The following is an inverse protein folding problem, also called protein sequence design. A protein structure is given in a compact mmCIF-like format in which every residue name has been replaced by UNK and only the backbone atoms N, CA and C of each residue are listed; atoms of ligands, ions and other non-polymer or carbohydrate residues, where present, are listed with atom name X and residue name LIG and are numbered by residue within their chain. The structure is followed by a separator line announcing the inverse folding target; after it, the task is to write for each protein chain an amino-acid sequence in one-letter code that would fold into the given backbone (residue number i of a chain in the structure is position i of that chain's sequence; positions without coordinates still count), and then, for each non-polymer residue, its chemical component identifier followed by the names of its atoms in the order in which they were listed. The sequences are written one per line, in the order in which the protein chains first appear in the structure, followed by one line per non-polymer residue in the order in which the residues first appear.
data_IF_922618654458
#
_entry.id   IF_922618654458
#
_cell.length_a   1.000
_cell.length_b   1.000
_cell.length_c   1.000
_cell.angle_alpha   90.00
_cell.angle_beta   90.00
_cell.angle_gamma   90.00
#
_symmetry.space_group_name_H-M   'P 1'
#
loop_
_entity.id
_entity.type
_entity.pdbx_description
1 polymer ?
#
# COMPACT_ATOMS: atom_id res chain seq x y z
N UNK A 1 -34.08 3.52 -17.41
CA UNK A 1 -33.74 2.04 -17.10
C UNK A 1 -34.49 1.44 -16.03
N UNK A 2 -34.63 0.58 -16.06
CA UNK A 2 -35.61 -0.50 -14.53
C UNK A 2 -34.60 -1.15 -13.46
N UNK A 3 -34.14 -1.08 -12.57
CA UNK A 3 -33.67 -1.78 -11.91
C UNK A 3 -32.48 -3.42 -12.47
N UNK A 4 -33.13 -4.03 -13.00
CA UNK A 4 -32.71 -5.46 -13.51
C UNK A 4 -32.04 -5.08 -14.64
N UNK A 5 -32.17 -4.15 -15.52
CA UNK A 5 -31.06 -3.52 -16.67
C UNK A 5 -30.27 -2.41 -16.15
N UNK A 6 -30.24 -1.83 -15.03
CA UNK A 6 -29.00 -1.48 -14.44
C UNK A 6 -28.22 -2.55 -14.11
N UNK A 7 -28.75 -3.60 -13.30
CA UNK A 7 -27.54 -4.60 -12.65
C UNK A 7 -27.43 -5.66 -14.16
N UNK A 8 -27.83 -5.58 -15.17
CA UNK A 8 -27.24 -6.29 -16.72
C UNK A 8 -26.41 -5.85 -17.19
N UNK A 9 -26.71 -4.16 -17.05
CA UNK A 9 -25.31 -3.48 -17.97
C UNK A 9 -24.06 -3.02 -16.99
N UNK A 10 -24.21 -3.74 -15.74
CA UNK A 10 -23.04 -3.79 -14.41
C UNK A 10 -22.76 -4.64 -14.76
N UNK A 11 -23.24 -6.36 -15.23
CA UNK A 11 -22.28 -7.33 -15.01
C UNK A 11 -21.90 -7.56 -15.91
N UNK A 12 -22.14 -6.69 -17.37
CA UNK A 12 -21.36 -6.64 -18.70
C UNK A 12 -20.29 -5.66 -18.82
N UNK A 13 -20.36 -4.95 -18.08
CA UNK A 13 -19.24 -3.73 -17.55
C UNK A 13 -18.27 -4.67 -17.06
N UNK A 14 -18.38 -5.59 -15.47
CA UNK A 14 -17.52 -6.01 -14.91
C UNK A 14 -16.48 -7.26 -15.50
N UNK A 15 -17.65 -8.06 -16.22
CA UNK A 15 -16.83 -8.70 -17.17
C UNK A 15 -15.61 -8.23 -18.19
N UNK A 16 -15.76 -7.11 -18.74
CA UNK A 16 -14.76 -6.25 -19.33
C UNK A 16 -13.46 -5.65 -18.66
N UNK A 17 -14.38 -5.02 -17.26
CA UNK A 17 -13.14 -4.69 -16.10
C UNK A 17 -12.23 -5.92 -15.66
N UNK A 18 -12.79 -7.28 -15.57
CA UNK A 18 -12.15 -8.17 -15.28
C UNK A 18 -11.13 -8.67 -16.27
N UNK A 19 -11.70 -8.42 -17.41
CA UNK A 19 -10.92 -9.11 -18.78
C UNK A 19 -9.09 -8.12 -18.75
N UNK A 20 -9.74 -7.00 -18.74
CA UNK A 20 -8.76 -5.56 -18.96
C UNK A 20 -7.63 -5.72 -17.35
N UNK A 21 -8.40 -5.95 -16.13
CA UNK A 21 -7.26 -6.42 -14.93
C UNK A 21 -6.40 -7.21 -15.22
N UNK A 22 -7.26 -8.82 -16.11
CA UNK A 22 -5.80 -9.59 -16.28
C UNK A 22 -4.75 -8.87 -17.05
N UNK A 23 -5.71 -8.69 -18.61
CA UNK A 23 -4.43 -7.99 -19.58
C UNK A 23 -3.27 -7.44 -18.89
N UNK A 24 -3.79 -5.98 -18.40
CA UNK A 24 -3.08 -5.31 -17.42
C UNK A 24 -2.25 -6.39 -16.54
N UNK A 25 -2.04 -7.37 -15.66
CA UNK A 25 -1.49 -7.93 -15.07
C UNK A 25 -0.46 -8.63 -15.57
N UNK A 26 -0.76 -9.14 -16.52
CA UNK A 26 0.39 -10.22 -17.94
C UNK A 26 1.10 -9.24 -18.17
N UNK A 27 0.79 -7.65 -18.59
CA UNK A 27 1.81 -7.16 -18.96
C UNK A 27 2.83 -6.35 -17.62
N UNK A 28 2.08 -6.66 -16.25
CA UNK A 28 2.78 -6.51 -15.36
C UNK A 28 3.78 -7.40 -14.81
N UNK A 29 3.20 -8.36 -15.08
CA UNK A 29 4.19 -9.96 -15.02
C UNK A 29 5.30 -10.14 -16.02
N UNK A 30 5.10 -9.51 -16.81
CA UNK A 30 5.90 -9.55 -18.25
C UNK A 30 7.29 -8.73 -17.65
N UNK A 31 6.92 -6.97 -17.32
CA UNK A 31 7.80 -6.39 -17.20
C UNK A 31 8.67 -6.65 -15.93
N UNK A 32 7.95 -7.50 -14.94
CA UNK A 32 8.26 -8.01 -13.73
C UNK A 32 9.63 -8.78 -13.83
N UNK A 33 9.13 -9.63 -14.61
CA UNK A 33 10.37 -11.08 -15.12
C UNK A 33 11.97 -10.36 -15.97
N UNK A 34 11.61 -9.06 -17.25
CA UNK A 34 12.59 -8.11 -17.24
C UNK A 34 13.53 -7.49 -16.70
N UNK A 35 12.75 -7.15 -15.57
CA UNK A 35 13.58 -6.37 -14.39
C UNK A 35 13.87 -7.18 -13.62
N UNK A 36 13.61 -8.74 -13.20
CA UNK A 36 14.37 -9.56 -12.36
C UNK A 36 15.32 -9.88 -13.24
N UNK A 37 15.48 -9.90 -14.39
CA UNK A 37 16.58 -10.61 -15.10
C UNK A 37 17.47 -9.41 -15.17
N UNK A 38 17.83 -7.82 -15.02
CA UNK A 38 18.45 -6.93 -15.36
C UNK A 38 18.34 -6.95 -13.75
N UNK A 39 18.26 -7.37 -12.43
CA UNK A 39 18.41 -7.35 -11.24
C UNK A 39 18.21 -6.02 -10.83
N UNK A 40 17.53 -5.56 -11.58
CA UNK A 40 16.60 -3.86 -11.01
C UNK A 40 14.97 -4.33 -9.90
N UNK A 41 15.00 -3.05 -9.19
CA UNK A 41 14.10 -3.49 -8.41
C UNK A 41 12.63 -3.24 -9.00
N UNK A 42 11.89 -4.25 -8.64
CA UNK A 42 10.78 -4.39 -8.98
C UNK A 42 9.46 -3.48 -8.55
N UNK A 43 9.63 -3.12 -7.29
CA UNK A 43 8.94 -1.69 -6.45
C UNK A 43 9.08 -0.49 -7.22
N UNK A 44 8.53 0.72 -7.65
CA UNK A 44 9.26 1.72 -8.14
C UNK A 44 8.27 2.75 -8.06
N UNK A 45 8.45 3.30 -6.29
CA UNK A 45 7.37 4.42 -6.13
C UNK A 45 7.21 5.93 -6.60
N UNK A 46 8.14 6.47 -7.89
CA UNK A 46 8.31 7.00 -8.83
C UNK A 46 7.13 7.01 -9.82
N UNK A 47 7.16 5.06 -10.38
CA UNK A 47 6.18 4.72 -11.53
C UNK A 47 4.37 5.19 -10.89
N UNK A 48 4.77 4.43 -9.27
CA UNK A 48 3.08 4.66 -9.43
C UNK A 48 2.82 5.55 -8.97
N UNK A 49 3.46 6.94 -8.62
CA UNK A 49 3.03 8.18 -8.92
C UNK A 49 2.78 8.62 -10.15
N UNK A 50 3.61 8.21 -11.21
CA UNK A 50 3.04 8.90 -12.60
C UNK A 50 1.94 8.35 -13.48
N UNK A 51 1.57 6.62 -12.47
CA UNK A 51 0.20 6.29 -12.70
C UNK A 51 -1.08 7.13 -11.94
N UNK A 52 -0.85 7.00 -10.61
CA UNK A 52 -1.82 7.84 -9.97
C UNK A 52 -2.02 9.29 -11.11
N UNK A 53 -0.94 10.10 -11.32
CA UNK A 53 -1.34 11.36 -11.85
C UNK A 53 -1.93 11.20 -13.51
N UNK A 54 -1.62 10.17 -13.95
CA UNK A 54 -2.22 9.85 -15.32
C UNK A 54 -3.96 9.76 -15.27
N UNK A 55 -3.85 8.55 -14.29
CA UNK A 55 -5.18 8.40 -14.05
C UNK A 55 -6.43 9.23 -13.30
N UNK A 56 -5.84 10.30 -12.71
CA UNK A 56 -6.39 11.62 -11.99
C UNK A 56 -7.11 12.37 -13.44
N UNK A 57 -5.96 12.41 -13.92
CA UNK A 57 -6.23 13.27 -14.89
C UNK A 57 -7.02 13.08 -15.78
N UNK A 58 -7.32 11.64 -16.32
CA UNK A 58 -8.16 10.96 -16.88
C UNK A 58 -9.67 11.09 -16.81
N UNK A 59 -9.91 10.97 -15.08
CA UNK A 59 -10.94 10.94 -14.52
C UNK A 59 -12.21 12.24 -14.84
N UNK A 60 -13.12 11.89 -15.43
CA UNK A 60 -14.12 12.87 -16.15
C UNK A 60 -15.35 12.69 -14.71
N UNK A 61 -14.71 11.86 -13.16
CA UNK A 61 -16.28 11.44 -12.63
C UNK A 61 -16.92 10.14 -13.00
N UNK A 62 -18.11 9.77 -12.27
CA UNK A 62 -18.61 10.27 -11.57
C UNK A 62 -17.49 9.81 -9.45
N UNK A 63 -16.42 8.75 -9.98
CA UNK A 63 -15.81 8.64 -9.05
C UNK A 63 -14.76 9.42 -8.56
N UNK A 64 -14.39 9.95 -7.22
CA UNK A 64 -13.32 10.57 -7.07
C UNK A 64 -11.71 10.62 -6.87
N UNK A 65 -10.97 10.97 -7.47
CA UNK A 65 -9.68 10.66 -7.18
C UNK A 65 -9.31 10.20 -6.26
N UNK A 66 -9.68 10.22 -5.05
CA UNK A 66 -9.48 9.63 -3.79
C UNK A 66 -9.77 8.06 -4.00
N UNK A 67 -10.83 7.99 -4.30
CA UNK A 67 -11.44 6.72 -4.95
C UNK A 67 -10.73 5.84 -5.85
N UNK A 68 -10.57 6.52 -6.85
CA UNK A 68 -9.60 6.13 -8.03
C UNK A 68 -8.14 5.25 -7.51
N UNK A 69 -7.59 6.36 -7.17
CA UNK A 69 -6.41 5.57 -6.44
C UNK A 69 -6.68 4.53 -5.13
N UNK A 70 -7.49 4.60 -4.29
CA UNK A 70 -7.11 3.43 -3.69
C UNK A 70 -7.43 2.29 -4.50
N UNK A 71 -8.75 2.05 -5.62
CA UNK A 71 -8.92 1.12 -7.04
C UNK A 71 -7.52 0.86 -7.36
N UNK A 72 -6.38 1.35 -7.86
CA UNK A 72 -5.72 1.74 -8.12
C UNK A 72 -4.40 1.09 -7.36
N UNK A 73 -4.19 1.78 -6.26
CA UNK A 73 -3.49 1.00 -5.24
C UNK A 73 -2.84 -0.86 -5.10
N UNK A 74 -4.90 -1.23 -4.95
CA UNK A 74 -5.10 -2.46 -4.47
C UNK A 74 -5.00 -3.57 -5.91
N UNK A 75 -5.30 -2.73 -6.85
CA UNK A 75 -4.77 -3.19 -8.66
C UNK A 75 -3.30 -3.63 -8.32
N UNK A 76 -2.13 -2.67 -8.34
CA UNK A 76 -0.81 -2.39 -8.36
C UNK A 76 -0.48 -3.28 -6.94
N UNK A 77 -0.72 -3.20 -5.97
CA UNK A 77 -0.46 -4.07 -5.06
C UNK A 77 -0.89 -5.69 -5.04
N UNK A 78 -1.84 -6.35 -6.03
CA UNK A 78 -1.93 -7.51 -6.35
C UNK A 78 -1.03 -7.65 -7.51
N UNK A 79 -0.90 -7.36 -8.02
CA UNK A 79 -0.08 -7.43 -9.05
C UNK A 79 1.19 -8.06 -8.53
N UNK A 80 1.53 -6.54 -7.67
CA UNK A 80 3.00 -6.52 -7.09
C UNK A 80 3.55 -8.11 -6.15
N UNK A 81 2.42 -8.54 -5.82
CA UNK A 81 1.76 -10.04 -4.97
C UNK A 81 2.37 -10.94 -5.54
N UNK A 82 1.80 -11.03 -7.07
CA UNK A 82 2.13 -12.17 -8.11
C UNK A 82 3.73 -12.30 -8.16
N UNK A 83 4.29 -11.24 -8.47
CA UNK A 83 5.75 -10.96 -8.90
C UNK A 83 6.48 -11.39 -7.89
N UNK A 84 6.72 -11.06 -6.80
CA UNK A 84 7.31 -11.32 -5.73
C UNK A 84 6.26 -11.72 -4.61
N UNK A 85 6.67 -12.38 -3.40
CA UNK A 85 6.38 -12.52 -1.91
C UNK A 85 6.94 -11.33 -1.52
N UNK A 86 6.63 -10.47 -1.36
CA UNK A 86 7.04 -9.10 -0.74
C UNK A 86 6.81 -8.80 0.48
N UNK A 87 7.86 -8.71 1.62
CA UNK A 87 7.44 -8.45 2.79
C UNK A 87 7.89 -7.35 3.34
N UNK A 88 6.89 -6.68 4.01
CA UNK A 88 6.98 -5.23 4.58
C UNK A 88 6.95 -5.31 5.93
N UNK A 89 8.01 -5.43 6.72
CA UNK A 89 8.37 -5.05 8.10
C UNK A 89 7.60 -3.83 8.33
N UNK A 90 7.11 -3.61 9.84
CA UNK A 90 6.41 -2.13 10.64
C UNK A 90 6.63 -2.82 12.09
N UNK A 91 6.52 -0.87 12.71
CA UNK A 91 6.36 -1.11 13.85
C UNK A 91 4.84 -1.61 14.06
N UNK A 92 4.71 -3.15 15.30
CA UNK A 92 3.23 -3.33 15.55
C UNK A 92 3.01 -3.08 17.23
N UNK A 93 1.92 -3.69 17.31
CA UNK A 93 1.12 -5.09 16.68
C UNK A 93 0.50 -4.45 15.40
N UNK A 94 0.04 -5.45 15.19
CA UNK A 94 -1.29 -5.37 14.39
C UNK A 94 -2.34 -4.85 14.31
N UNK A 95 -2.79 -3.51 13.41
CA UNK A 95 -4.66 -3.06 13.75
C UNK A 95 -3.90 -1.54 14.01
N UNK A 96 -2.35 -1.42 14.52
CA UNK A 96 -1.63 -0.17 14.78
C UNK A 96 -1.89 1.01 13.70
N UNK A 97 -1.68 2.48 14.09
CA UNK A 97 -0.94 2.79 13.02
C UNK A 97 -0.56 2.91 11.66
N UNK A 98 0.73 2.78 12.07
CA UNK A 98 1.73 2.13 11.42
C UNK A 98 1.35 0.71 10.54
N UNK A 99 0.59 -0.01 10.76
CA UNK A 99 0.26 -1.16 10.43
C UNK A 99 -0.61 -0.44 9.37
N UNK A 100 -2.06 0.22 9.77
CA UNK A 100 -2.90 0.88 8.50
C UNK A 100 -1.74 1.99 7.55
N UNK A 101 -0.84 2.84 8.15
CA UNK A 101 -0.05 3.07 7.16
C UNK A 101 0.68 2.53 5.85
N UNK A 102 1.48 1.17 6.76
CA UNK A 102 1.59 -0.20 5.40
C UNK A 102 0.89 -0.49 4.71
N UNK A 103 -0.36 -0.58 5.04
CA UNK A 103 -1.19 -1.07 3.80
C UNK A 103 -1.91 0.26 3.06
N UNK A 104 -2.08 1.57 3.91
CA UNK A 104 -2.54 2.55 2.94
C UNK A 104 -1.72 2.60 1.89
N UNK A 105 -0.24 2.75 2.12
CA UNK A 105 1.12 2.56 1.06
C UNK A 105 1.34 1.53 0.15
N UNK A 106 1.22 0.51 0.44
CA UNK A 106 1.59 -1.05 -0.06
C UNK A 106 0.15 -1.75 -0.87
N UNK A 107 -0.73 -1.39 -0.37
CA UNK A 107 -1.93 -2.13 -0.24
C UNK A 107 -2.01 -3.53 0.26
N UNK A 108 -3.17 -4.17 0.13
CA UNK A 108 -3.41 -5.30 1.34
C UNK A 108 -3.22 -7.01 0.76
N UNK A 109 -2.09 -6.53 -0.50
CA UNK A 109 -2.36 -8.20 -1.02
C UNK A 109 -1.44 -8.48 -0.70
N UNK A 110 -0.13 -7.91 -0.13
CA UNK A 110 1.02 -8.05 0.55
C UNK A 110 1.65 -9.10 1.99
N UNK A 111 2.71 -8.98 1.93
CA UNK A 111 2.95 -10.23 3.59
C UNK A 111 3.55 -8.83 4.19
N UNK A 112 2.66 -8.55 5.86
CA UNK A 112 3.43 -7.74 6.65
C UNK A 112 3.81 -8.55 7.70
N UNK A 113 4.77 -7.91 8.37
CA UNK A 113 5.82 -8.58 9.69
C UNK A 113 5.35 -7.67 10.66
N UNK A 114 5.21 -7.50 11.74
CA UNK A 114 4.51 -6.69 12.88
C UNK A 114 5.83 -7.13 13.50
N UNK A 115 7.05 -5.95 13.80
CA UNK A 115 8.14 -6.00 14.80
C UNK A 115 7.84 -5.22 15.61
N UNK A 116 8.44 -5.56 17.40
CA UNK A 116 8.26 -5.02 18.55
C UNK A 116 8.89 -3.29 18.71
N UNK A 117 9.81 -3.18 17.81
CA UNK A 117 10.50 -1.86 17.80
C UNK A 117 11.11 -1.57 16.64
N UNK A 118 11.13 -0.16 16.60
CA UNK A 118 11.96 0.43 15.55
C UNK A 118 12.86 -0.22 15.22
N UNK A 119 14.31 -0.29 16.01
CA UNK A 119 15.02 -1.09 15.41
C UNK A 119 15.09 -2.53 15.02
N UNK A 120 14.16 -2.95 15.29
CA UNK A 120 14.08 -4.61 14.75
C UNK A 120 13.29 -4.41 13.31
N UNK A 121 12.62 -3.18 12.85
CA UNK A 121 12.32 -3.04 11.64
C UNK A 121 13.55 -2.76 10.85
N UNK A 122 14.36 -2.18 10.96
CA UNK A 122 15.34 -1.97 10.27
C UNK A 122 16.13 -3.16 10.30
N UNK A 123 16.04 -4.05 11.41
CA UNK A 123 17.22 -4.98 11.74
C UNK A 123 16.53 -6.09 10.15
N UNK A 124 15.59 -6.23 9.91
CA UNK A 124 14.26 -6.92 9.16
C UNK A 124 15.16 -6.77 7.67
N UNK A 125 15.03 -5.29 7.47
CA UNK A 125 15.47 -4.86 6.13
C UNK A 125 17.09 -5.00 6.00
N UNK A 126 17.34 -4.44 6.80
CA UNK A 126 18.57 -4.74 6.91
C UNK A 126 19.45 -6.05 6.46
N UNK A 127 18.96 -7.17 7.30
CA UNK A 127 19.30 -8.87 6.67
C UNK A 127 18.01 -9.35 5.67
N UNK A 128 18.05 -7.94 4.66
CA UNK A 128 16.70 -8.86 3.78
C UNK A 128 16.15 -9.73 4.19
N UNK A 129 15.46 -10.38 5.21
CA UNK A 129 14.25 -10.12 5.76
C UNK A 129 12.87 -10.34 5.25
N UNK A 130 12.87 -8.62 5.63
CA UNK A 130 11.85 -7.83 4.71
C UNK A 130 12.79 -6.86 3.54
N UNK A 131 11.80 -6.78 2.55
CA UNK A 131 11.71 -5.99 1.52
C UNK A 131 11.81 -3.91 2.04
N UNK A 132 11.12 -3.72 2.85
CA UNK A 132 10.68 -2.57 2.63
C UNK A 132 10.47 -2.92 4.92
N UNK A 133 10.90 -1.22 5.26
CA UNK A 133 10.00 -1.10 6.59
C UNK A 133 9.57 0.40 6.70
N UNK A 134 8.37 -0.15 7.83
CA UNK A 134 7.45 1.21 7.95
C UNK A 134 7.66 1.78 9.17
N UNK A 135 8.33 2.92 9.45
CA UNK A 135 8.35 3.16 10.89
C UNK A 135 7.89 4.77 10.90
N UNK A 136 7.18 5.61 12.18
CA UNK A 136 6.63 6.70 12.13
C UNK A 136 7.76 7.51 12.38
N UNK A 137 8.21 8.79 11.86
CA UNK A 137 9.00 9.59 11.66
C UNK A 137 8.93 10.93 13.02
N UNK A 138 7.16 11.19 12.56
CA UNK A 138 6.71 12.12 13.10
C UNK A 138 5.20 12.13 13.87
N UNK A 139 5.04 12.36 14.95
CA UNK A 139 3.39 12.04 15.59
C UNK A 139 3.17 13.63 15.56
N UNK A 140 1.51 13.74 15.29
CA UNK A 140 1.07 15.34 16.27
C UNK A 140 1.02 15.50 17.29
N UNK A 141 1.67 14.06 18.23
CA UNK A 141 1.21 14.89 20.37
C UNK A 141 3.09 14.58 20.72
N UNK A 142 4.04 14.29 20.12
CA UNK A 142 5.34 14.21 20.93
C UNK A 142 6.51 14.85 19.26
N UNK A 143 5.81 14.92 18.38
CA UNK A 143 6.39 15.62 17.37
C UNK A 143 7.61 14.34 16.63
N UNK A 144 8.99 14.92 16.59
CA UNK A 144 9.55 14.15 15.81
C UNK A 144 9.87 12.77 16.57
N UNK A 145 9.89 11.37 15.70
CA UNK A 145 10.02 10.10 16.15
C UNK A 145 11.50 10.48 16.34
N UNK A 146 12.77 10.57 17.17
CA UNK A 146 13.94 11.05 17.62
C UNK A 146 14.47 9.84 17.20
N UNK A 147 14.07 8.53 17.64
CA UNK A 147 14.76 7.30 17.67
C UNK A 147 15.04 6.84 16.50
N UNK A 148 13.83 6.51 15.39
CA UNK A 148 13.77 6.65 14.19
C UNK A 148 14.80 7.14 12.99
N UNK A 149 15.23 8.10 13.59
CA UNK A 149 16.16 9.57 13.07
C UNK A 149 17.73 8.72 13.20
N UNK A 150 17.73 8.74 14.69
CA UNK A 150 19.01 8.11 15.33
C UNK A 150 19.13 6.59 14.44
N UNK A 151 18.22 5.67 13.95
CA UNK A 151 18.43 4.25 13.80
C UNK A 151 18.62 4.78 12.10
N UNK A 152 18.42 6.02 11.27
CA UNK A 152 18.60 6.36 9.90
C UNK A 152 20.59 6.77 10.26
N UNK A 153 20.82 7.65 11.00
CA UNK A 153 22.15 7.67 11.23
C UNK A 153 23.29 5.88 11.46
N UNK A 154 22.87 5.36 11.66
CA UNK A 154 23.72 4.43 11.98
C UNK A 154 22.77 3.23 11.03
N UNK A 155 22.28 3.39 9.81
CA UNK A 155 22.44 2.34 9.01
C UNK A 155 22.47 2.68 7.42
N UNK A 156 22.96 2.18 7.17
CA UNK A 156 22.51 2.51 5.35
C UNK A 156 21.52 2.29 3.93
N UNK A 157 20.11 2.11 5.33
CA UNK A 157 18.91 2.11 4.68
C UNK A 157 18.45 3.23 4.08
N UNK A 158 17.57 3.80 3.26
CA UNK A 158 17.30 4.95 2.46
C UNK A 158 15.66 5.09 2.97
N UNK A 159 15.25 6.27 2.86
CA UNK A 159 14.45 6.59 2.39
C UNK A 159 13.68 6.69 1.40
N UNK A 160 12.85 5.24 0.87
CA UNK A 160 12.23 5.66 -0.81
C UNK A 160 10.79 5.83 -0.99
N UNK A 161 10.35 6.37 0.19
CA UNK A 161 8.96 6.76 0.23
C UNK A 161 8.01 7.87 1.89
N UNK A 162 7.19 8.49 1.60
CA UNK A 162 6.67 8.54 2.90
C UNK A 162 4.80 8.99 2.55
N UNK A 163 4.40 8.48 3.81
CA UNK A 163 2.73 8.56 3.72
C UNK A 163 2.44 9.72 5.35
N UNK A 164 1.51 10.30 4.84
CA UNK A 164 0.63 11.24 6.02
C UNK A 164 -0.51 10.28 5.84
N UNK A 165 -0.68 9.54 7.80
CA UNK A 165 -2.13 9.48 7.99
C UNK A 165 -2.93 10.44 8.97
N UNK A 166 -4.17 10.49 8.70
CA UNK A 166 -4.80 11.47 9.51
C UNK A 166 -5.50 10.30 10.63
N UNK A 167 -5.04 10.60 12.30
CA UNK A 167 -5.03 9.54 13.04
C UNK A 167 -6.73 10.15 13.28
N UNK A 168 -7.52 9.37 13.92
CA UNK A 168 -8.79 9.16 14.18
C UNK A 168 -9.16 7.91 15.70
N UNK A 169 -9.56 8.75 16.00
CA UNK A 169 -9.96 7.94 17.68
C UNK A 169 -11.32 7.24 17.80
N UNK A 170 -11.76 6.25 18.29
CA UNK A 170 -12.52 5.88 18.27
C UNK A 170 -13.04 5.20 19.60
N UNK A 171 -14.24 5.42 20.64
CA UNK A 171 -14.35 4.81 21.88
C UNK A 171 -14.95 3.65 21.22
N UNK A 172 -14.59 2.39 21.57
CA UNK A 172 -14.76 0.75 21.62
C UNK A 172 -15.28 0.54 23.17
N UNK A 173 -16.31 -0.23 23.14
CA UNK A 173 -17.15 -0.72 24.12
C UNK A 173 -16.98 -2.27 23.91
N UNK A 174 -17.11 -3.32 24.71
CA UNK A 174 -18.09 -4.40 24.88
C UNK A 174 -20.12 -4.46 25.18
N UNK A 175 -19.76 -3.04 25.75
CA UNK A 175 -21.64 -3.11 26.39
C UNK A 175 -21.96 -2.64 25.08
N UNK A 176 -23.37 -2.98 24.83
CA UNK A 176 -24.07 -2.05 23.98
C UNK A 176 -24.10 -0.88 24.53
N UNK A 177 -24.61 -0.20 23.46
CA UNK A 177 -25.28 1.43 22.98
C UNK A 177 -26.25 1.32 23.78
N UNK A 178 -26.82 1.37 25.03
CA UNK A 178 -27.76 1.75 25.49
C UNK A 178 -28.39 3.19 24.90
N UNK A 179 -29.59 3.12 24.41
CA UNK A 179 -30.22 4.13 23.51
C UNK A 179 -30.78 4.69 24.04
#
# INVERSE_FOLDING_TARGET
MTIPEHRKAIDELDAKLVALLNERTKHVLGIGEIKRKAGEEIYVPSRERQVFQRICKQNAGPITDASLRAIYREIMSSALALEKSMTIAYLGPEATFTHQAAIQRFGSSLLYAAQKTIADVFNEVAKGRADYGVVPVENSTEGVVTHTLDMFVDSDLKIVSQIVLPISHCLVSKSPRDR
#
